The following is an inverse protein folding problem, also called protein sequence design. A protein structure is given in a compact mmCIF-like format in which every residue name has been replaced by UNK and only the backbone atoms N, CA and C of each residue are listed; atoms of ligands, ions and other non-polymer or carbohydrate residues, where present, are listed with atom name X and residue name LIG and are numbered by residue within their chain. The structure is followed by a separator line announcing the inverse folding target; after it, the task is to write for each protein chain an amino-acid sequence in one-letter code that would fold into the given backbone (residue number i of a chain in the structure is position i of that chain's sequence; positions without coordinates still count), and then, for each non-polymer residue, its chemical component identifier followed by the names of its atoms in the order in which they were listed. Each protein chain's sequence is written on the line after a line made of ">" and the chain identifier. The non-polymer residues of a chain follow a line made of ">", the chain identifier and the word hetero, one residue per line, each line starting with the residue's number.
data_IF_948091698617
#
_entry.id   IF_948091698617
#
_cell.length_a   1.000
_cell.length_b   1.000
_cell.length_c   1.000
_cell.angle_alpha   90.00
_cell.angle_beta   90.00
_cell.angle_gamma   90.00
#
_symmetry.space_group_name_H-M   'P 1'
#
loop_
_entity.id
_entity.type
_entity.pdbx_description
1 polymer ?
#
# COMPACT_ATOMS: atom_id res chain seq x y z
N UNK A 1 53.54 -14.63 -88.58
CA UNK A 1 53.03 -14.39 -87.30
C UNK A 1 51.89 -13.06 -87.14
N UNK A 2 50.64 -12.75 -88.14
CA UNK A 2 49.90 -12.01 -88.40
C UNK A 2 48.56 -12.58 -88.41
N UNK A 3 48.07 -14.02 -88.40
CA UNK A 3 46.93 -14.55 -88.15
C UNK A 3 46.11 -14.73 -87.37
N UNK A 4 47.30 -14.66 -86.32
CA UNK A 4 46.65 -15.67 -84.87
C UNK A 4 46.17 -14.38 -83.94
N UNK A 5 46.50 -13.22 -84.58
CA UNK A 5 46.23 -11.95 -83.79
C UNK A 5 44.68 -10.95 -84.18
N UNK A 6 44.74 -11.36 -85.13
CA UNK A 6 42.95 -11.33 -85.88
C UNK A 6 41.96 -12.30 -85.51
N UNK A 7 42.20 -13.33 -85.44
CA UNK A 7 41.46 -14.32 -84.54
C UNK A 7 41.07 -13.50 -83.15
N UNK A 8 41.93 -13.39 -82.61
CA UNK A 8 41.83 -13.43 -80.72
C UNK A 8 41.04 -12.35 -80.55
N UNK A 9 40.81 -10.85 -81.24
CA UNK A 9 40.17 -9.91 -81.18
C UNK A 9 38.78 -10.31 -80.53
N UNK A 10 37.70 -10.69 -81.60
CA UNK A 10 36.52 -11.15 -81.40
C UNK A 10 36.44 -12.01 -80.76
N UNK A 11 37.36 -13.02 -79.79
CA UNK A 11 37.06 -13.99 -78.71
C UNK A 11 37.48 -12.94 -77.86
N UNK A 12 37.89 -12.21 -76.97
CA UNK A 12 38.17 -11.43 -76.16
C UNK A 12 37.25 -10.57 -76.31
N UNK A 13 37.11 -9.88 -76.82
CA UNK A 13 35.50 -8.88 -76.65
C UNK A 13 34.68 -10.28 -76.60
N UNK A 14 33.84 -11.02 -77.00
CA UNK A 14 33.08 -12.35 -76.64
C UNK A 14 33.49 -12.05 -75.23
N UNK A 15 34.37 -12.76 -75.13
CA UNK A 15 34.61 -13.03 -72.92
C UNK A 15 34.61 -11.61 -72.38
N UNK A 16 34.76 -10.86 -72.82
CA UNK A 16 34.64 -9.37 -72.10
C UNK A 16 33.44 -9.36 -71.69
N UNK A 17 32.59 -9.38 -72.46
CA UNK A 17 30.83 -9.36 -72.43
C UNK A 17 30.41 -10.45 -71.30
N UNK A 18 30.93 -12.10 -72.01
CA UNK A 18 30.50 -12.42 -70.89
C UNK A 18 30.84 -12.54 -69.69
N UNK A 19 32.18 -11.90 -69.44
CA UNK A 19 32.62 -11.70 -67.46
C UNK A 19 31.74 -10.47 -67.35
N UNK A 20 31.52 -9.55 -68.16
CA UNK A 20 30.59 -8.49 -67.59
C UNK A 20 29.43 -8.65 -66.79
N UNK A 21 28.33 -9.82 -68.17
CA UNK A 21 27.17 -10.40 -67.65
C UNK A 21 27.51 -11.06 -66.38
N UNK A 22 28.62 -12.30 -66.34
CA UNK A 22 28.44 -12.42 -64.82
C UNK A 22 28.56 -11.64 -63.91
N UNK A 23 29.28 -10.91 -64.06
CA UNK A 23 29.25 -9.90 -62.74
C UNK A 23 28.52 -9.01 -62.50
N UNK A 24 27.68 -9.18 -63.57
CA UNK A 24 25.74 -8.42 -63.33
C UNK A 24 24.69 -9.22 -62.69
N UNK A 25 24.72 -10.61 -62.94
CA UNK A 25 24.06 -11.66 -62.39
C UNK A 25 24.46 -11.59 -61.26
N UNK A 26 25.87 -11.44 -60.91
CA UNK A 26 26.24 -11.65 -59.37
C UNK A 26 26.29 -10.55 -58.58
N UNK A 27 26.24 -9.16 -58.80
CA UNK A 27 25.69 -8.41 -58.19
C UNK A 27 24.01 -8.33 -58.00
N UNK A 28 23.63 -8.58 -58.87
CA UNK A 28 21.90 -8.87 -59.02
C UNK A 28 21.79 -9.83 -57.53
N UNK A 29 22.47 -10.94 -57.47
CA UNK A 29 22.17 -12.05 -56.76
C UNK A 29 22.56 -11.47 -55.39
N UNK A 30 23.65 -10.72 -54.90
CA UNK A 30 24.28 -10.08 -53.95
C UNK A 30 22.98 -9.08 -53.31
N UNK A 31 22.88 -8.41 -54.29
CA UNK A 31 21.95 -7.23 -53.65
C UNK A 31 20.58 -8.35 -53.50
N UNK A 32 20.09 -9.21 -53.78
CA UNK A 32 18.92 -9.45 -53.88
C UNK A 32 18.89 -10.44 -52.02
N UNK A 33 19.81 -10.94 -51.98
CA UNK A 33 20.46 -11.59 -50.53
C UNK A 33 20.76 -10.16 -49.34
N UNK A 34 21.37 -8.96 -49.74
CA UNK A 34 21.61 -8.15 -49.07
C UNK A 34 19.97 -7.51 -48.55
N UNK A 35 19.20 -7.90 -49.49
CA UNK A 35 17.77 -7.25 -49.76
C UNK A 35 16.69 -7.76 -48.83
N UNK A 36 16.87 -9.43 -48.71
CA UNK A 36 16.59 -10.08 -47.91
C UNK A 36 16.46 -10.57 -46.40
N UNK A 37 17.82 -9.89 -46.30
CA UNK A 37 18.55 -9.91 -44.88
C UNK A 37 17.93 -8.81 -44.27
N UNK A 38 17.99 -7.09 -45.05
CA UNK A 38 17.69 -6.30 -44.29
C UNK A 38 16.06 -6.28 -44.26
N UNK A 39 15.69 -6.92 -44.81
CA UNK A 39 13.99 -7.13 -44.41
C UNK A 39 13.91 -8.04 -42.94
N UNK A 40 14.73 -8.94 -43.03
CA UNK A 40 14.35 -9.74 -42.15
C UNK A 40 15.10 -9.03 -40.49
N UNK A 41 16.23 -8.38 -40.81
CA UNK A 41 16.16 -7.40 -39.54
C UNK A 41 15.60 -6.76 -39.44
N UNK A 42 14.56 -5.94 -40.37
CA UNK A 42 13.75 -5.17 -39.96
C UNK A 42 12.05 -5.48 -39.91
N UNK A 43 12.05 -6.89 -39.83
CA UNK A 43 10.93 -7.26 -39.51
C UNK A 43 10.96 -8.12 -38.11
N UNK A 44 12.02 -8.63 -37.51
CA UNK A 44 12.37 -9.16 -36.52
C UNK A 44 12.65 -7.58 -35.27
N UNK A 45 14.18 -7.23 -35.59
CA UNK A 45 14.97 -6.21 -34.94
C UNK A 45 14.32 -5.17 -34.70
N UNK A 46 13.20 -4.43 -35.27
CA UNK A 46 12.52 -3.48 -35.14
C UNK A 46 11.25 -3.52 -33.74
N UNK A 47 10.45 -4.31 -33.86
CA UNK A 47 9.33 -4.86 -33.01
C UNK A 47 10.23 -5.06 -32.03
N UNK A 48 11.12 -5.77 -31.82
CA UNK A 48 11.98 -6.14 -30.39
C UNK A 48 12.46 -4.40 -29.89
N UNK A 49 13.45 -4.25 -31.04
CA UNK A 49 13.48 -2.41 -30.39
C UNK A 49 12.44 -1.68 -29.33
N UNK A 50 11.07 -1.52 -30.21
CA UNK A 50 9.79 -1.18 -30.02
C UNK A 50 9.92 -1.65 -28.58
N UNK A 51 9.85 -2.91 -28.31
CA UNK A 51 9.36 -3.53 -27.10
C UNK A 51 10.61 -3.60 -25.92
N UNK A 52 11.51 -3.01 -26.31
CA UNK A 52 13.11 -2.80 -25.57
C UNK A 52 12.34 -1.58 -25.00
N UNK A 53 11.98 -0.02 -25.72
CA UNK A 53 11.68 1.01 -25.07
C UNK A 53 10.31 0.79 -24.51
N UNK A 54 9.60 0.10 -24.80
CA UNK A 54 7.90 -0.24 -23.82
C UNK A 54 8.69 -1.03 -22.00
N UNK A 55 9.32 -1.06 -22.46
CA UNK A 55 10.23 -2.25 -21.43
C UNK A 55 10.62 -1.44 -20.66
N UNK A 56 11.65 -0.44 -20.68
CA UNK A 56 13.01 0.43 -20.38
C UNK A 56 11.24 1.42 -19.61
N UNK A 57 10.45 1.88 -20.16
CA UNK A 57 9.28 2.44 -19.90
C UNK A 57 8.32 2.02 -18.64
N UNK A 58 8.31 1.06 -18.80
CA UNK A 58 7.61 -0.09 -17.89
C UNK A 58 8.41 -0.27 -16.82
N UNK A 59 9.87 -0.31 -16.94
CA UNK A 59 10.87 -0.36 -15.47
C UNK A 59 10.72 0.86 -15.08
N UNK A 60 11.02 1.81 -15.31
CA UNK A 60 10.83 3.24 -15.12
C UNK A 60 10.36 3.70 -14.26
N UNK A 61 8.76 3.25 -14.79
CA UNK A 61 7.58 3.37 -14.22
C UNK A 61 7.56 3.23 -12.64
N UNK A 62 7.84 1.70 -12.92
CA UNK A 62 7.75 0.59 -11.60
C UNK A 62 8.61 0.85 -10.80
N UNK A 63 10.19 1.51 -11.19
CA UNK A 63 10.80 2.06 -10.39
C UNK A 63 10.40 3.16 -9.34
N UNK A 64 10.21 4.42 -10.69
CA UNK A 64 9.33 5.29 -9.79
C UNK A 64 8.75 5.33 -8.82
N UNK A 65 6.68 3.98 -9.37
CA UNK A 65 6.15 4.16 -8.64
C UNK A 65 6.76 2.95 -7.10
N UNK A 66 7.68 2.41 -6.68
CA UNK A 66 8.61 1.79 -6.02
C UNK A 66 9.26 2.75 -5.17
N UNK A 67 9.69 3.28 -5.92
CA UNK A 67 10.72 4.97 -5.35
C UNK A 67 9.43 6.05 -4.46
N UNK A 68 8.73 6.09 -5.35
CA UNK A 68 7.65 7.02 -4.78
C UNK A 68 6.70 6.12 -3.60
N UNK A 69 6.44 4.74 -3.63
CA UNK A 69 6.24 4.28 -2.48
C UNK A 69 6.69 4.29 -1.21
N UNK A 70 8.19 3.59 -1.57
CA UNK A 70 9.51 4.12 -0.50
C UNK A 70 9.44 5.32 0.44
N UNK A 71 9.38 6.35 -0.49
CA UNK A 71 9.59 7.79 -0.33
C UNK A 71 8.34 8.05 0.04
N UNK A 72 6.74 7.52 0.13
CA UNK A 72 5.61 7.78 0.49
C UNK A 72 5.68 6.86 1.75
N UNK A 73 5.82 5.78 1.83
CA UNK A 73 6.37 5.55 3.40
C UNK A 73 7.36 5.94 4.13
N UNK A 74 8.44 6.52 3.70
CA UNK A 74 9.05 7.05 4.34
C UNK A 74 9.00 8.84 4.99
N UNK A 75 7.44 9.12 3.79
CA UNK A 75 7.04 10.75 4.55
C UNK A 75 5.68 9.90 5.11
N UNK A 76 5.49 9.10 4.70
CA UNK A 76 4.38 8.38 5.96
C UNK A 76 4.85 8.41 7.64
N UNK A 77 5.88 7.90 7.08
CA UNK A 77 6.69 7.74 8.83
C UNK A 77 7.58 9.18 8.55
N UNK A 78 7.15 9.91 8.21
CA UNK A 78 7.77 11.46 8.13
C UNK A 78 6.54 12.34 8.86
N UNK A 79 6.67 12.89 10.10
CA UNK A 79 7.28 12.08 11.43
C UNK A 79 6.33 11.25 12.07
N UNK A 80 7.27 10.43 12.77
CA UNK A 80 6.15 10.12 14.14
C UNK A 80 6.13 11.25 15.11
N UNK A 81 6.83 12.40 15.22
CA UNK A 81 7.21 13.13 15.75
C UNK A 81 6.01 14.62 15.01
N UNK A 82 5.72 14.47 14.03
CA UNK A 82 4.75 15.66 13.62
C UNK A 82 2.95 14.60 13.54
N UNK A 83 2.77 13.21 13.68
CA UNK A 83 1.56 12.87 14.37
C UNK A 83 1.51 12.58 15.87
N UNK A 84 2.60 13.32 16.41
CA UNK A 84 3.07 12.91 17.96
C UNK A 84 2.35 14.83 18.40
N UNK A 85 2.91 15.74 17.47
CA UNK A 85 2.69 17.06 17.41
C UNK A 85 1.23 17.48 17.90
N UNK A 86 0.52 17.09 16.91
CA UNK A 86 -0.90 16.91 17.21
C UNK A 86 -1.57 16.64 18.29
N UNK A 87 -1.16 15.50 18.79
CA UNK A 87 -1.90 14.49 19.36
C UNK A 87 -2.18 15.25 21.06
N UNK A 88 -2.77 15.26 22.28
CA UNK A 88 -2.29 15.73 23.43
C UNK A 88 -2.65 14.55 23.92
N UNK A 89 -1.08 14.03 24.23
CA UNK A 89 -0.66 12.83 25.15
C UNK A 89 -1.10 13.27 26.83
N UNK A 90 -1.64 12.44 27.47
CA UNK A 90 -1.99 12.65 28.57
C UNK A 90 -0.77 12.77 29.68
N UNK A 91 -0.73 12.86 30.96
CA UNK A 91 0.23 12.77 31.96
C UNK A 91 0.62 11.43 32.58
N UNK A 92 -0.63 10.63 32.69
CA UNK A 92 -0.47 9.12 32.72
C UNK A 92 -0.59 8.13 32.06
N UNK A 93 0.82 7.38 31.86
CA UNK A 93 0.04 6.39 30.41
C UNK A 93 -1.13 5.93 31.19
N UNK A 94 -2.23 5.25 30.26
CA UNK A 94 -3.46 4.22 30.72
C UNK A 94 -2.56 2.98 30.43
N UNK A 95 -1.78 2.90 30.98
CA UNK A 95 -1.17 1.07 30.81
C UNK A 95 -1.66 0.11 31.08
N UNK A 96 -2.89 0.17 31.89
CA UNK A 96 -3.61 -0.77 32.49
C UNK A 96 -4.82 -1.23 31.42
N UNK A 97 -5.12 0.55 31.26
CA UNK A 97 -6.46 0.27 29.67
C UNK A 97 -5.38 -0.60 28.52
N UNK A 98 -4.62 -0.26 28.17
CA UNK A 98 -3.37 -1.22 26.88
C UNK A 98 -4.01 -2.23 27.27
N UNK A 99 -3.46 -2.49 28.18
CA UNK A 99 -3.09 -4.16 28.72
C UNK A 99 -4.51 -4.90 28.48
N UNK A 100 -5.59 -3.82 28.72
CA UNK A 100 -6.88 -4.81 29.02
C UNK A 100 -7.20 -4.82 27.62
N UNK A 101 -6.82 -4.15 26.69
CA UNK A 101 -7.24 -3.72 25.60
C UNK A 101 -6.52 -5.06 24.59
N UNK A 102 -5.09 -5.24 24.68
CA UNK A 102 -4.69 -6.69 24.00
C UNK A 102 -5.18 -7.37 25.16
N UNK A 103 -5.41 -8.06 25.93
CA UNK A 103 -6.05 -9.35 26.65
C UNK A 103 -7.51 -9.07 25.96
N UNK A 104 -8.26 -8.50 25.60
CA UNK A 104 -9.86 -8.37 24.98
C UNK A 104 -9.23 -8.52 23.38
N UNK A 105 -8.48 -8.42 22.72
CA UNK A 105 -8.01 -8.53 21.40
C UNK A 105 -7.55 -9.79 21.81
N UNK A 106 -6.57 -10.35 22.07
CA UNK A 106 -6.27 -11.87 21.59
C UNK A 106 -7.27 -12.83 22.74
N UNK A 107 -8.19 -12.45 23.42
CA UNK A 107 -9.62 -13.25 23.81
C UNK A 107 -10.22 -13.79 22.43
N UNK A 108 -10.35 -12.40 22.28
CA UNK A 108 -10.61 -12.51 21.01
C UNK A 108 -10.76 -13.50 19.46
N UNK A 109 -9.19 -13.13 19.38
CA UNK A 109 -8.46 -14.02 18.57
C UNK A 109 -8.42 -15.27 18.77
N UNK A 110 -8.27 -15.71 20.29
CA UNK A 110 -8.29 -16.93 20.34
C UNK A 110 -9.38 -17.75 20.23
N UNK A 111 -10.81 -16.97 20.65
CA UNK A 111 -12.08 -17.27 20.26
C UNK A 111 -12.54 -17.74 18.55
N UNK A 112 -11.65 -17.17 17.77
CA UNK A 112 -11.66 -17.31 15.86
C UNK A 112 -11.07 -18.25 15.97
N UNK A 113 -9.97 -18.83 16.65
CA UNK A 113 -8.70 -19.55 16.42
C UNK A 113 -7.65 -19.20 15.45
N UNK A 114 -7.63 -17.99 15.85
CA UNK A 114 -6.47 -16.84 14.98
C UNK A 114 -5.00 -16.85 15.96
N UNK A 115 -5.30 -17.11 16.83
CA UNK A 115 -3.93 -17.01 18.48
C UNK A 115 -3.99 -17.95 19.23
N UNK A 116 -3.38 -18.11 19.93
CA UNK A 116 -3.13 -18.80 21.47
C UNK A 116 -3.36 -17.88 21.99
N UNK A 117 -3.34 -18.29 23.29
CA UNK A 117 -3.68 -17.32 24.23
C UNK A 117 -2.60 -16.29 24.86
N UNK A 118 -2.79 -15.14 24.51
CA UNK A 118 -1.10 -14.10 24.90
C UNK A 118 -0.49 -14.76 26.29
N UNK A 119 1.09 -14.97 25.98
CA UNK A 119 1.30 -15.31 27.57
C UNK A 119 1.76 -13.85 27.78
N UNK A 120 2.09 -13.41 29.20
CA UNK A 120 1.76 -12.19 30.27
C UNK A 120 2.50 -11.79 29.09
N UNK A 121 1.69 -10.16 29.54
CA UNK A 121 1.91 -8.85 28.98
C UNK A 121 2.98 -8.12 29.72
N UNK A 122 4.18 -8.39 28.86
CA UNK A 122 5.39 -7.77 29.57
C UNK A 122 5.27 -5.91 29.70
N UNK A 123 5.22 -5.43 30.66
CA UNK A 123 5.46 -3.78 30.64
C UNK A 123 6.68 -3.43 31.14
N UNK A 124 7.62 -3.26 30.41
CA UNK A 124 8.54 -2.15 30.59
C UNK A 124 8.05 -0.82 31.80
N UNK A 125 8.61 -1.36 32.99
CA UNK A 125 8.51 -0.06 33.43
C UNK A 125 9.63 1.16 33.90
N UNK A 126 10.36 1.36 32.81
CA UNK A 126 11.19 2.34 32.39
C UNK A 126 10.87 3.07 30.90
N UNK A 127 10.20 4.26 31.31
CA UNK A 127 9.93 4.69 29.76
C UNK A 127 10.91 4.79 28.79
N UNK A 128 11.25 5.18 27.74
CA UNK A 128 12.07 5.05 26.95
C UNK A 128 11.91 7.04 26.85
N UNK A 129 12.64 7.58 27.35
CA UNK A 129 12.21 8.85 27.00
C UNK A 129 13.01 9.42 25.58
N UNK A 130 11.89 10.28 24.61
CA UNK A 130 12.34 10.58 23.65
C UNK A 130 12.63 12.17 23.73
N UNK A 131 13.57 12.97 22.57
CA UNK A 131 13.55 14.05 22.48
C UNK A 131 12.23 14.74 22.25
N UNK A 132 11.82 16.13 22.79
CA UNK A 132 10.70 16.86 23.01
C UNK A 132 9.53 16.57 24.24
N UNK A 133 10.10 15.59 25.54
CA UNK A 133 9.48 15.52 26.33
C UNK A 133 8.60 14.39 26.44
N UNK A 134 8.48 13.42 25.77
CA UNK A 134 7.74 12.55 25.10
C UNK A 134 8.16 11.63 26.27
N UNK A 135 7.68 10.36 26.62
CA UNK A 135 7.60 9.10 27.19
C UNK A 135 7.17 8.06 26.10
N UNK A 136 7.91 6.94 25.55
CA UNK A 136 7.16 5.86 25.37
C UNK A 136 7.24 4.83 26.60
N UNK A 137 6.68 3.98 26.85
CA UNK A 137 6.52 3.14 27.50
C UNK A 137 6.31 1.42 26.74
N UNK A 138 7.24 0.75 26.35
CA UNK A 138 6.89 -0.64 26.16
C UNK A 138 6.26 -1.54 26.09
N UNK A 139 4.99 -1.94 25.70
CA UNK A 139 4.86 -3.22 25.96
C UNK A 139 5.04 -4.51 25.17
N UNK A 140 5.09 -5.52 25.43
CA UNK A 140 5.79 -6.48 24.73
C UNK A 140 4.69 -7.64 24.56
N UNK A 141 4.39 -7.99 23.80
CA UNK A 141 3.21 -9.24 23.45
C UNK A 141 4.01 -10.65 22.83
N UNK A 142 3.48 -11.09 23.67
CA UNK A 142 4.14 -12.94 23.22
C UNK A 142 2.80 -13.66 22.78
N UNK A 143 2.99 -14.40 21.38
CA UNK A 143 1.95 -14.84 21.36
C UNK A 143 2.31 -15.82 20.06
N UNK A 144 1.29 -17.36 19.94
CA UNK A 144 1.35 -18.42 18.16
C UNK A 144 0.48 -17.50 17.60
N UNK A 145 -0.04 -17.00 16.27
CA UNK A 145 -0.74 -16.21 15.94
C UNK A 145 -0.42 -17.05 13.76
N UNK A 146 -1.57 -17.19 13.67
CA UNK A 146 -2.04 -17.76 12.00
C UNK A 146 -1.21 -16.63 11.28
N UNK A 147 -1.41 -16.54 9.78
CA UNK A 147 -1.29 -15.50 9.03
C UNK A 147 -2.45 -14.42 9.30
N UNK A 148 -3.93 -14.73 9.14
CA UNK A 148 -5.05 -14.42 9.44
C UNK A 148 -5.10 -13.35 10.73
N UNK A 149 -4.53 -13.93 11.75
CA UNK A 149 -4.52 -13.57 13.14
C UNK A 149 -3.18 -12.40 13.31
N UNK A 150 -2.30 -12.73 12.53
CA UNK A 150 -0.73 -11.58 12.59
C UNK A 150 -2.03 -9.98 11.69
N UNK A 151 -2.45 -10.56 10.47
CA UNK A 151 -2.80 -9.50 9.50
C UNK A 151 -4.36 -8.62 10.52
N UNK A 152 -5.15 -9.15 11.00
CA UNK A 152 -5.81 -8.46 11.86
C UNK A 152 -5.46 -7.62 13.01
N UNK A 153 -4.50 -8.60 13.74
CA UNK A 153 -3.43 -7.96 14.52
C UNK A 153 -2.83 -6.63 14.17
N UNK A 154 -1.93 -6.77 13.20
CA UNK A 154 -1.60 -5.44 12.51
C UNK A 154 -2.35 -4.61 12.26
N UNK A 155 -3.80 -4.59 11.60
CA UNK A 155 -4.82 -3.99 11.30
C UNK A 155 -5.30 -3.50 12.29
N UNK A 156 -5.61 -3.70 13.69
CA UNK A 156 -5.83 -3.62 14.72
C UNK A 156 -5.69 -2.40 15.40
N UNK A 157 -3.76 -2.67 15.41
CA UNK A 157 -2.90 -1.23 15.80
C UNK A 157 -3.04 -0.31 14.83
N UNK A 158 -2.71 -0.35 13.72
CA UNK A 158 -3.22 0.26 12.39
C UNK A 158 -4.50 1.13 13.13
N UNK A 159 -5.86 0.80 13.57
CA UNK A 159 -6.83 1.86 14.24
C UNK A 159 -6.65 2.60 15.47
N UNK A 160 -5.42 1.87 16.38
CA UNK A 160 -5.70 2.23 17.25
C UNK A 160 -4.73 4.18 17.21
N UNK A 161 -5.12 4.66 18.11
CA UNK A 161 -5.32 6.53 18.10
C UNK A 161 -6.08 6.84 16.91
N UNK A 162 -7.07 6.31 15.93
CA UNK A 162 -8.04 6.94 15.06
C UNK A 162 -9.17 7.52 16.34
N UNK A 163 -9.94 8.50 16.16
CA UNK A 163 -10.72 8.78 17.14
C UNK A 163 -12.16 8.99 16.36
N UNK A 164 -12.11 9.14 14.94
CA UNK A 164 -13.13 9.38 14.28
C UNK A 164 -13.02 8.89 12.60
N UNK A 165 -14.32 9.07 12.43
CA UNK A 165 -14.27 8.39 11.04
C UNK A 165 -13.35 9.13 10.03
N UNK A 166 -13.03 10.76 10.01
CA UNK A 166 -12.27 11.33 9.47
C UNK A 166 -10.62 10.95 9.71
N UNK A 167 -10.11 10.57 10.52
CA UNK A 167 -9.39 10.06 11.24
C UNK A 167 -8.17 8.85 10.08
N UNK A 168 -9.70 8.13 10.26
CA UNK A 168 -9.44 6.95 9.23
C UNK A 168 -9.61 6.89 8.08
N UNK A 169 -9.67 8.08 6.98
CA UNK A 169 -9.64 8.48 5.76
C UNK A 169 -8.47 8.70 5.50
N UNK A 170 -7.77 8.70 3.94
CA UNK A 170 -6.89 10.13 3.55
C UNK A 170 -7.41 11.15 3.31
N UNK A 171 -6.62 12.17 3.23
CA UNK A 171 -6.98 13.46 2.71
C UNK A 171 -7.73 13.66 1.51
N UNK A 172 -6.85 12.57 0.34
CA UNK A 172 -7.29 12.36 -0.96
C UNK A 172 -8.99 12.06 -0.64
N UNK A 173 -8.95 11.16 0.23
CA UNK A 173 -10.63 10.33 0.03
C UNK A 173 -11.87 11.95 0.78
N UNK A 174 -10.75 12.60 1.72
CA UNK A 174 -11.67 13.71 2.58
C UNK A 174 -12.21 14.50 1.21
N UNK A 175 -11.18 15.34 0.28
CA UNK A 175 -11.15 16.31 -0.71
C UNK A 175 -12.11 15.91 -1.57
N UNK A 176 -12.23 14.73 -2.07
CA UNK A 176 -12.89 13.95 -2.82
C UNK A 176 -14.76 13.73 -2.27
N UNK A 177 -15.00 13.63 -0.88
CA UNK A 177 -15.79 13.83 -0.33
C UNK A 177 -16.49 15.64 -0.57
N UNK A 178 -15.42 16.45 -0.34
CA UNK A 178 -15.93 18.16 -0.13
C UNK A 178 -16.07 17.84 -1.67
N UNK A 179 -15.65 17.92 -2.36
CA UNK A 179 -15.51 18.73 -3.38
C UNK A 179 -16.78 18.31 -4.27
N UNK A 180 -17.29 16.73 -3.97
CA UNK A 180 -18.06 16.15 -4.33
C UNK A 180 -19.86 16.69 -3.69
N UNK A 181 -19.08 17.01 -2.66
CA UNK A 181 -20.27 17.62 -1.17
C UNK A 181 -20.87 19.32 -2.13
N UNK A 182 -19.60 20.00 -2.63
CA UNK A 182 -19.59 21.62 -2.56
C UNK A 182 -20.11 21.12 -4.17
N UNK A 183 -20.19 20.33 -5.32
CA UNK A 183 -20.56 20.55 -6.65
C UNK A 183 -22.40 20.02 -6.64
N UNK A 184 -22.33 19.32 -5.07
CA UNK A 184 -23.83 18.65 -5.39
C UNK A 184 -24.62 20.02 -4.61
N UNK A 185 -24.44 20.01 -2.86
CA UNK A 185 -25.17 20.63 -2.09
C UNK A 185 -24.09 21.31 -1.39
N UNK A 186 -23.78 22.63 -1.14
CA UNK A 186 -23.39 23.01 -0.68
C UNK A 186 -23.42 23.56 0.96
N UNK A 187 -25.05 22.97 1.21
CA UNK A 187 -25.49 22.98 2.98
C UNK A 187 -25.63 21.48 3.09
N UNK A 188 -24.48 20.23 2.52
CA UNK A 188 -24.50 19.21 2.85
C UNK A 188 -23.43 19.54 3.09
N UNK A 189 -22.34 20.30 3.61
CA UNK A 189 -21.00 20.40 4.05
C UNK A 189 -21.09 20.14 5.48
N UNK A 190 -22.12 20.78 6.11
CA UNK A 190 -22.38 20.14 7.57
C UNK A 190 -22.31 18.89 7.67
N UNK A 191 -23.32 18.31 7.38
CA UNK A 191 -23.53 16.68 7.44
C UNK A 191 -22.63 15.98 6.96
N UNK A 192 -21.49 16.15 5.94
CA UNK A 192 -20.31 15.20 5.95
C UNK A 192 -19.18 16.06 6.75
N UNK A 193 -19.30 16.98 7.48
CA UNK A 193 -18.04 17.19 8.79
C UNK A 193 -18.80 16.70 9.64
N UNK A 194 -20.24 16.03 10.29
CA UNK A 194 -20.67 15.80 11.48
C UNK A 194 -20.48 14.13 11.29
N UNK A 195 -20.67 13.58 10.54
CA UNK A 195 -19.75 12.56 9.53
C UNK A 195 -18.72 11.85 9.95
N UNK A 196 -17.44 13.09 9.53
CA UNK A 196 -16.54 12.93 9.39
C UNK A 196 -15.60 12.75 11.20
N UNK A 197 -16.61 13.91 12.03
CA UNK A 197 -16.18 13.69 13.44
C UNK A 197 -17.22 13.14 14.26
N UNK A 198 -17.87 12.24 13.48
CA UNK A 198 -18.17 10.70 13.97
C UNK A 198 -17.28 9.38 15.02
N UNK A 199 -17.50 9.48 16.26
CA UNK A 199 -16.88 8.44 16.66
C UNK A 199 -16.30 6.93 15.68
N UNK A 200 -15.66 6.41 15.75
CA UNK A 200 -14.88 5.78 14.94
C UNK A 200 -15.52 4.07 15.59
N UNK A 201 -15.57 4.21 16.90
CA UNK A 201 -16.38 2.78 17.32
C UNK A 201 -17.34 2.65 16.93
N UNK A 202 -18.40 3.99 17.08
CA UNK A 202 -19.99 4.01 16.90
C UNK A 202 -20.23 3.59 15.86
N UNK A 203 -19.42 4.56 14.79
CA UNK A 203 -19.37 4.04 13.31
C UNK A 203 -19.47 2.50 13.07
N UNK A 204 -18.14 1.88 13.91
CA UNK A 204 -17.94 0.23 13.63
C UNK A 204 -19.07 -0.39 13.67
N UNK A 205 -19.60 -0.10 15.03
CA UNK A 205 -21.22 -0.83 15.64
C UNK A 205 -21.90 -0.75 14.77
N UNK A 206 -22.70 0.47 14.86
CA UNK A 206 -23.84 0.80 13.51
C UNK A 206 -23.44 1.91 12.43
N UNK A 207 -22.76 1.43 11.12
CA UNK A 207 -22.24 1.79 10.03
C UNK A 207 -23.53 2.57 9.42
N UNK A 208 -24.47 1.18 9.04
CA UNK A 208 -25.45 1.71 8.40
C UNK A 208 -26.32 2.73 8.73
N UNK A 209 -27.20 3.08 9.90
CA UNK A 209 -27.57 4.15 10.66
C UNK A 209 -27.25 5.55 9.84
N UNK A 210 -25.75 5.61 10.51
CA UNK A 210 -24.92 6.56 9.97
C UNK A 210 -24.62 7.12 8.39
N UNK A 211 -24.53 6.23 8.06
CA UNK A 211 -24.35 6.09 6.36
C UNK A 211 -25.58 6.36 5.76
N UNK A 212 -26.70 5.75 5.84
CA UNK A 212 -28.50 6.79 5.75
C UNK A 212 -28.12 7.87 5.94
N UNK A 213 -27.74 8.03 7.05
CA UNK A 213 -28.21 9.87 7.47
C UNK A 213 -27.60 10.82 6.70
N UNK A 214 -26.62 10.32 6.37
CA UNK A 214 -25.63 11.25 5.58
C UNK A 214 -26.02 11.16 4.29
N UNK A 215 -26.45 9.85 3.63
CA UNK A 215 -27.31 9.76 2.33
C UNK A 215 -28.22 10.64 2.45
N UNK A 216 -29.01 11.13 3.47
CA UNK A 216 -30.12 11.58 3.19
C UNK A 216 -30.00 13.02 2.41
N UNK A 217 -28.85 13.64 2.94
CA UNK A 217 -28.73 15.15 2.44
C UNK A 217 -27.62 15.05 1.42
N UNK A 218 -27.63 14.15 0.69
CA UNK A 218 -27.04 14.00 -0.88
C UNK A 218 -27.97 12.75 -1.71
N UNK A 219 -28.45 13.31 -2.77
CA UNK A 219 -29.44 12.29 -3.62
C UNK A 219 -28.48 12.24 -4.62
N UNK A 220 -27.53 12.50 -5.44
CA UNK A 220 -26.50 12.48 -6.25
C UNK A 220 -26.14 10.78 -6.27
N UNK A 221 -26.08 10.13 -7.67
CA UNK A 221 -25.24 8.95 -7.87
C UNK A 221 -23.98 8.94 -7.39
N UNK A 222 -23.17 10.28 -7.97
CA UNK A 222 -21.84 10.82 -7.94
C UNK A 222 -21.15 10.73 -6.54
N UNK A 223 -22.01 11.47 -5.26
CA UNK A 223 -21.48 11.11 -4.27
C UNK A 223 -21.98 10.11 -3.49
N UNK A 224 -22.33 10.01 -3.77
CA UNK A 224 -22.93 7.91 -3.47
C UNK A 224 -22.23 7.51 -4.34
N UNK A 225 -21.42 6.97 -5.28
CA UNK A 225 -20.30 6.60 -6.04
C UNK A 225 -18.92 6.80 -4.96
N UNK A 226 -18.97 8.21 -4.86
CA UNK A 226 -17.34 8.53 -4.47
C UNK A 226 -17.42 8.44 -2.81
N UNK A 227 -18.82 8.23 -1.71
CA UNK A 227 -18.73 7.43 -0.58
C UNK A 227 -18.85 6.02 -0.50
N UNK A 228 -19.11 5.49 -1.48
CA UNK A 228 -18.63 3.66 -1.53
C UNK A 228 -17.60 3.71 -1.73
N UNK A 229 -17.28 4.28 -2.53
CA UNK A 229 -15.69 4.32 -3.20
C UNK A 229 -14.66 4.04 -1.62
N UNK A 230 -14.89 5.18 -1.05
CA UNK A 230 -14.34 5.66 0.00
C UNK A 230 -14.74 5.14 1.60
N UNK A 231 -15.55 4.44 1.72
CA UNK A 231 -15.94 3.23 2.24
C UNK A 231 -15.58 1.43 1.95
N UNK A 232 -14.75 1.42 1.53
CA UNK A 232 -14.17 0.45 0.55
C UNK A 232 -13.24 0.19 0.37
N UNK A 233 -12.11 1.55 0.42
CA UNK A 233 -10.94 1.66 -0.05
C UNK A 233 -10.31 1.94 1.68
N UNK A 234 -10.88 2.56 2.43
CA UNK A 234 -10.30 2.85 3.14
C UNK A 234 -10.42 2.14 4.93
N UNK A 235 -9.24 2.10 5.71
CA UNK A 235 -9.53 1.75 7.47
C UNK A 235 -10.60 1.72 7.99
N UNK A 236 -11.50 2.15 7.27
CA UNK A 236 -13.53 2.15 8.07
C UNK A 236 -13.95 0.96 7.47
N UNK A 237 -13.17 0.32 6.04
CA UNK A 237 -13.44 -1.36 6.03
C UNK A 237 -13.08 -2.01 7.38
N UNK A 238 -11.68 -2.05 7.64
CA UNK A 238 -11.38 -2.81 8.24
C UNK A 238 -12.03 -2.52 9.99
N UNK A 239 -12.01 -1.18 10.60
CA UNK A 239 -12.82 -0.85 11.31
C UNK A 239 -13.98 -1.43 11.63
N UNK A 240 -14.95 -1.23 10.58
CA UNK A 240 -16.39 -2.39 10.71
C UNK A 240 -16.23 -3.39 10.84
N UNK A 241 -14.82 -4.10 9.93
CA UNK A 241 -14.90 -5.71 10.30
C UNK A 241 -14.64 -5.86 11.29
N UNK A 242 -13.22 -5.36 12.59
CA UNK A 242 -12.86 -5.93 13.34
C UNK A 242 -13.49 -5.71 15.03
N UNK A 243 -14.50 -4.20 14.76
CA UNK A 243 -15.43 -3.41 15.60
C UNK A 243 -16.80 -3.65 15.69
N UNK A 244 -17.02 -3.99 14.40
CA UNK A 244 -18.68 -3.86 14.54
C UNK A 244 -19.06 -5.23 14.88
N UNK A 245 -18.30 -5.88 15.43
CA UNK A 245 -18.91 -7.47 16.42
C UNK A 245 -18.59 -6.85 17.98
N UNK A 246 -18.42 -8.43 18.29
CA UNK A 246 -18.70 -8.37 19.79
C UNK A 246 -17.48 -7.98 20.61
N UNK A 247 -16.27 -7.63 19.78
CA UNK A 247 -15.17 -6.96 20.06
C UNK A 247 -15.56 -6.12 20.49
N UNK A 248 -15.81 -4.93 19.59
CA UNK A 248 -16.21 -3.40 20.03
C UNK A 248 -17.08 -2.96 20.74
N UNK A 249 -18.42 -4.08 20.90
CA UNK A 249 -19.19 -4.08 22.16
C UNK A 249 -18.70 -4.11 23.50
N UNK A 250 -17.92 -4.81 23.62
CA UNK A 250 -17.01 -5.20 24.85
C UNK A 250 -16.26 -3.67 25.10
N UNK A 251 -15.66 -3.47 23.97
CA UNK A 251 -14.56 -2.23 24.22
C UNK A 251 -15.19 -0.72 24.62
N UNK A 252 -16.74 -0.21 24.46
CA UNK A 252 -17.22 0.49 24.19
C UNK A 252 -18.17 0.11 25.38
N UNK A 253 -18.51 -1.24 25.93
CA UNK A 253 -19.11 -1.45 27.35
C UNK A 253 -17.67 -0.95 28.64
N UNK A 254 -16.72 -1.35 28.45
CA UNK A 254 -15.71 -1.28 29.52
C UNK A 254 -15.31 -0.12 28.98
N UNK A 255 -15.29 0.48 28.56
CA UNK A 255 -14.58 2.51 28.25
C UNK A 255 -13.52 1.77 27.65
N UNK A 256 -12.60 0.91 27.35
CA UNK A 256 -11.94 0.67 26.71
C UNK A 256 -11.19 1.30 25.75
N UNK A 257 -12.40 2.02 24.95
CA UNK A 257 -12.12 2.88 23.71
C UNK A 257 -12.63 4.26 23.87
N UNK A 258 -11.97 5.12 22.99
CA UNK A 258 -10.27 5.19 22.52
C UNK A 258 -9.26 4.65 23.03
N UNK A 259 -7.91 4.01 22.97
CA UNK A 259 -7.32 4.05 23.30
C UNK A 259 -6.12 5.27 22.97
N UNK A 260 -5.31 5.33 23.66
CA UNK A 260 -4.15 6.25 23.74
C UNK A 260 -3.12 5.76 22.11
N UNK A 261 -1.85 6.80 21.60
CA UNK A 261 -1.51 6.45 20.66
C UNK A 261 -0.51 5.42 20.77
N UNK A 262 -0.59 4.44 19.82
CA UNK A 262 0.10 3.10 20.01
C UNK A 262 0.78 3.06 19.11
N UNK A 263 1.87 2.41 18.76
CA UNK A 263 2.92 2.60 17.29
C UNK A 263 3.69 1.32 17.59
N UNK A 264 3.59 0.22 16.60
CA UNK A 264 4.09 -0.67 16.63
C UNK A 264 5.70 -0.56 16.17
N UNK A 265 6.70 -0.64 17.28
CA UNK A 265 8.01 -0.50 17.10
C UNK A 265 8.56 -1.84 16.40
N UNK A 266 8.39 -2.72 16.65
CA UNK A 266 9.37 -4.28 16.18
C UNK A 266 8.09 -5.07 16.22
N UNK A 267 8.26 -6.25 14.95
CA UNK A 267 7.11 -7.24 15.06
C UNK A 267 8.56 -8.27 14.57
N UNK A 268 8.86 -9.01 15.26
CA UNK A 268 9.64 -10.53 15.37
C UNK A 268 8.58 -11.80 15.17
N UNK A 269 8.79 -12.12 13.72
CA UNK A 269 8.02 -13.01 13.46
C UNK A 269 9.02 -14.54 13.63
N UNK A 270 8.59 -16.00 14.24
CA UNK A 270 9.64 -16.77 14.29
C UNK A 270 8.63 -17.81 13.62
N UNK A 271 9.16 -18.82 12.71
CA UNK A 271 8.32 -19.84 11.86
C UNK A 271 7.41 -20.92 13.28
N UNK A 272 6.42 -20.72 13.41
CA UNK A 272 5.35 -21.68 15.12
C UNK A 272 5.71 -23.56 14.61
N UNK A 273 5.24 -23.91 14.92
CA UNK A 273 5.31 -25.58 14.64
C UNK A 273 4.20 -25.88 13.89
N UNK A 274 3.39 -25.34 13.23
CA UNK A 274 2.20 -25.78 12.37
C UNK A 274 2.66 -25.19 11.15
N UNK A 275 2.04 -25.31 9.71
CA UNK A 275 2.37 -24.78 8.55
C UNK A 275 1.27 -23.67 8.66
N UNK A 276 1.67 -21.79 8.40
CA UNK A 276 0.81 -20.86 8.25
C UNK A 276 0.55 -20.47 9.57
N UNK A 277 1.62 -20.79 10.89
CA UNK A 277 1.86 -20.35 11.95
C UNK A 277 2.75 -19.75 12.38
N UNK A 278 2.88 -18.30 13.74
CA UNK A 278 4.37 -17.76 13.44
C UNK A 278 3.81 -17.60 15.40
N UNK A 279 5.66 -17.53 15.91
CA UNK A 279 5.42 -17.45 17.21
C UNK A 279 5.82 -15.48 16.74
N UNK A 280 4.81 -15.00 16.87
CA UNK A 280 5.04 -13.78 17.17
C UNK A 280 5.27 -13.04 18.60
N UNK A 281 6.78 -11.90 18.33
CA UNK A 281 6.81 -11.19 19.42
C UNK A 281 6.49 -9.50 19.09
N UNK A 282 5.28 -8.76 19.60
CA UNK A 282 5.36 -7.98 19.20
C UNK A 282 5.58 -6.34 20.24
N UNK A 283 6.43 -5.31 19.88
CA UNK A 283 6.45 -4.40 21.04
C UNK A 283 5.85 -3.06 20.50
N UNK A 284 5.14 -2.89 20.81
CA UNK A 284 3.96 -1.56 20.70
C UNK A 284 4.50 -0.60 21.78
N UNK A 285 4.98 1.03 21.45
CA UNK A 285 5.18 1.67 22.33
C UNK A 285 3.98 2.26 22.41
N UNK A 286 3.90 2.42 23.55
CA UNK A 286 2.65 3.60 24.38
C UNK A 286 2.72 4.69 24.64
N UNK A 287 2.63 6.20 24.21
CA UNK A 287 3.13 7.21 23.67
C UNK A 287 2.56 8.25 24.68
N UNK A 288 2.94 8.85 25.69
CA UNK A 288 2.74 9.81 27.06
C UNK A 288 3.43 11.17 27.06
N UNK A 289 3.11 12.09 28.00
CA UNK A 289 4.38 12.65 28.37
C UNK A 289 4.62 12.34 29.59
N UNK A 290 6.36 13.01 29.16
CA UNK A 290 7.49 12.66 30.19
C UNK A 290 7.36 13.42 31.21
N UNK A 291 7.14 12.64 32.59
CA UNK A 291 6.64 13.31 34.28
C UNK A 291 7.92 14.07 34.84
N UNK A 292 8.46 15.16 34.51
CA UNK A 292 9.17 16.13 35.24
C UNK A 292 8.90 16.52 36.66
N UNK A 293 9.23 15.75 37.90
CA UNK A 293 8.63 15.48 39.00
C UNK A 293 9.57 16.99 39.42
#
# INVERSE_FOLDING_TARGET
>A
MTLRVLLQRPIMLIASFLCGGVCLVLSGMLLIEHARVVREVRDVSLPLVAQITTLETRSKVLKEQVDLSQLQSAVSVGSLGEKLEVFVFPSDPAVDRAVAFFDLVGDALFAHGYATPFEDIAVETSPVAHEDGLAAFPLTLKTSLSTEGLETLLRMVDLLGLLTVGDALTSDDIALLFLGSEEENPAGIVALEQFLSQDLLRYALDPRSTEEQLRRSFVSPTFSSALQTTLQSSLLRDARRLLGGDLGQVLLERNIWPQQFLTVEHVRLTQGQAPGWYAAELTVFLWGREYTE
#
